data_IF_676979330052
#
_entry.id   IF_676979330052
#
_cell.length_a   1.000
_cell.length_b   1.000
_cell.length_c   1.000
_cell.angle_alpha   90.00
_cell.angle_beta   90.00
_cell.angle_gamma   90.00
#
_symmetry.space_group_name_H-M   'P 1'
#
loop_
_entity.id
_entity.type
_entity.pdbx_description
1 polymer ?
#
# COMPACT_ATOMS: atom_id res chain seq x y z
N UNK A 1 -6.85 -0.14 -14.81
CA UNK A 1 -6.72 0.83 -13.45
C UNK A 1 -5.88 2.33 -13.72
N UNK A 2 -6.51 3.28 -13.10
CA UNK A 2 -6.05 4.36 -13.61
C UNK A 2 -5.48 4.80 -11.95
N UNK A 3 -4.35 5.34 -12.10
CA UNK A 3 -3.88 6.21 -10.67
C UNK A 3 -4.90 7.22 -10.43
N UNK A 4 -5.05 7.81 -9.15
CA UNK A 4 -5.66 9.05 -8.98
C UNK A 4 -4.76 10.05 -8.77
N UNK A 5 -3.30 10.01 -8.77
CA UNK A 5 -2.35 10.83 -8.70
C UNK A 5 -1.75 11.04 -10.32
N UNK A 6 -1.64 12.14 -10.36
CA UNK A 6 -0.93 12.85 -11.92
C UNK A 6 0.40 13.16 -11.70
N UNK A 7 0.72 13.39 -10.46
CA UNK A 7 2.32 13.66 -10.30
C UNK A 7 2.75 12.94 -8.79
N UNK A 8 4.04 12.48 -8.90
CA UNK A 8 4.49 11.71 -7.69
C UNK A 8 4.47 12.97 -6.31
N UNK A 9 4.43 14.31 -6.73
CA UNK A 9 4.48 15.20 -5.47
C UNK A 9 2.98 14.68 -4.64
N UNK A 10 1.84 15.04 -5.55
CA UNK A 10 0.59 14.85 -5.15
C UNK A 10 0.24 13.65 -4.48
N UNK A 11 0.66 12.74 -5.08
CA UNK A 11 1.09 11.20 -4.25
C UNK A 11 1.45 11.51 -3.27
N UNK A 12 2.64 11.64 -2.84
CA UNK A 12 3.65 11.99 -1.79
C UNK A 12 2.50 13.47 -0.75
N UNK A 13 2.05 14.01 -0.74
CA UNK A 13 1.25 15.04 -0.36
C UNK A 13 -0.25 14.38 -0.13
N UNK A 14 -0.74 13.14 -0.59
CA UNK A 14 -1.85 12.43 0.04
C UNK A 14 -1.53 11.77 0.91
N UNK A 15 -0.29 10.65 0.90
CA UNK A 15 0.20 10.11 1.70
C UNK A 15 0.96 10.61 2.78
N UNK A 16 1.47 12.14 2.83
CA UNK A 16 1.86 12.79 4.27
C UNK A 16 0.49 13.00 4.82
N UNK A 17 -0.47 13.35 4.32
CA UNK A 17 -1.99 13.63 5.28
C UNK A 17 -2.54 12.59 5.94
N UNK A 18 -2.59 11.56 5.08
CA UNK A 18 -3.17 10.22 5.33
C UNK A 18 -2.50 9.53 6.62
N UNK A 19 -1.19 9.92 6.64
CA UNK A 19 0.04 9.40 8.14
C UNK A 19 -0.22 10.45 8.74
N UNK A 20 -0.57 11.77 9.03
CA UNK A 20 -0.57 12.32 9.59
C UNK A 20 -2.09 12.04 10.49
N UNK A 21 -3.01 11.43 9.96
CA UNK A 21 -4.20 11.86 10.61
C UNK A 21 -3.91 10.29 11.84
N UNK A 22 -3.72 9.08 10.68
CA UNK A 22 -3.94 7.58 10.89
C UNK A 22 -2.28 7.06 11.68
N UNK A 23 -1.28 7.52 11.73
CA UNK A 23 0.21 6.83 11.90
C UNK A 23 0.09 6.33 13.05
N UNK A 24 -0.95 7.02 13.90
CA UNK A 24 -0.69 5.91 15.47
C UNK A 24 -1.57 4.89 15.67
N UNK A 25 -2.37 4.42 14.63
CA UNK A 25 -3.13 3.61 14.36
C UNK A 25 -2.71 2.14 14.11
N UNK A 26 -0.96 2.48 13.18
CA UNK A 26 -0.61 1.40 12.98
C UNK A 26 1.07 0.59 14.06
N UNK A 27 0.74 -0.19 14.03
CA UNK A 27 2.05 -0.71 15.28
C UNK A 27 3.32 -0.50 14.06
N UNK A 28 4.73 -0.51 14.64
CA UNK A 28 5.96 -0.43 14.11
C UNK A 28 6.37 -1.29 13.00
N UNK A 29 5.60 -2.43 13.15
CA UNK A 29 6.08 -3.78 11.61
C UNK A 29 4.63 -3.09 11.17
N UNK A 30 3.70 -2.62 10.90
CA UNK A 30 3.31 -2.61 9.93
C UNK A 30 3.42 -0.82 9.47
N UNK A 31 4.35 -0.23 9.98
CA UNK A 31 4.33 1.38 9.34
C UNK A 31 5.52 0.91 8.56
N UNK A 32 6.57 -0.32 8.66
CA UNK A 32 7.20 -1.00 8.02
C UNK A 32 6.78 -1.06 6.68
N UNK A 33 5.58 -2.07 6.56
CA UNK A 33 5.06 -2.72 5.57
C UNK A 33 4.23 -1.45 5.03
N UNK A 34 3.80 -0.39 5.25
CA UNK A 34 3.06 0.71 4.48
C UNK A 34 4.21 1.45 4.48
N UNK A 35 5.61 1.65 4.61
CA UNK A 35 5.93 2.71 4.13
C UNK A 35 6.78 1.69 2.77
N UNK A 36 7.10 0.33 2.33
CA UNK A 36 7.52 -0.49 1.79
C UNK A 36 5.88 -0.61 0.76
N UNK A 37 4.92 -0.24 1.05
CA UNK A 37 3.99 -0.10 -0.25
C UNK A 37 3.41 0.69 -1.08
N UNK A 38 4.32 2.19 0.21
CA UNK A 38 3.97 3.27 -0.63
C UNK A 38 5.15 3.63 -1.51
N UNK A 39 6.79 3.15 -1.19
CA UNK A 39 7.46 2.89 -1.92
C UNK A 39 7.58 2.12 -3.68
N UNK A 40 6.30 0.97 -2.88
CA UNK A 40 6.23 0.15 -4.36
C UNK A 40 5.51 1.20 -5.30
N UNK A 41 4.78 2.00 -4.64
CA UNK A 41 3.38 2.68 -5.87
C UNK A 41 4.00 4.25 -6.21
N UNK A 42 5.06 4.30 -5.63
CA UNK A 42 5.55 6.01 -5.75
C UNK A 42 5.74 5.84 -7.43
N UNK A 43 6.50 4.67 -8.05
CA UNK A 43 7.06 4.80 -9.47
C UNK A 43 5.16 4.60 -10.49
N UNK A 44 4.21 4.29 -9.83
CA UNK A 44 3.11 4.57 -10.94
C UNK A 44 2.50 5.00 -10.22
N UNK A 45 2.74 6.35 -9.23
CA UNK A 45 1.56 7.43 -9.00
C UNK A 45 0.76 6.81 -8.04
N UNK A 46 1.15 6.59 -7.13
CA UNK A 46 0.19 5.79 -5.91
C UNK A 46 -1.01 3.99 -6.10
N UNK A 47 -0.15 3.63 -7.64
CA UNK A 47 -0.73 1.98 -7.76
C UNK A 47 0.73 1.14 -7.33
N UNK A 48 0.23 0.15 -7.01
CA UNK A 48 1.66 -0.94 -7.10
C UNK A 48 0.61 -2.38 -6.88
N UNK A 49 0.87 -3.09 -8.28
CA UNK A 49 0.37 -4.56 -8.59
C UNK A 49 1.61 -5.80 -7.52
N UNK A 50 2.74 -5.04 -7.10
CA UNK A 50 3.58 -5.84 -6.36
C UNK A 50 3.19 -7.18 -5.89
N UNK A 51 3.54 -8.31 -5.49
CA UNK A 51 3.38 -9.73 -4.99
C UNK A 51 4.05 -8.85 -3.44
N UNK A 52 2.86 -9.45 -2.61
CA UNK A 52 3.12 -9.38 -0.84
C UNK A 52 4.34 -9.90 -0.25
N UNK A 53 4.43 -11.27 -1.49
CA UNK A 53 6.27 -11.87 -0.91
C UNK A 53 7.34 -11.31 -1.45
N UNK A 54 7.11 -10.65 -2.53
CA UNK A 54 8.26 -9.64 -3.46
C UNK A 54 8.76 -8.06 -1.86
N UNK A 55 7.63 -7.61 -1.49
CA UNK A 55 7.40 -6.25 -0.30
C UNK A 55 7.57 -7.04 0.76
N UNK A 56 7.67 -8.09 1.58
CA UNK A 56 7.98 -8.77 2.35
C UNK A 56 8.98 -8.76 2.36
N UNK A 57 9.81 -9.48 0.95
CA UNK A 57 11.31 -9.84 1.19
C UNK A 57 11.90 -8.34 1.08
N UNK A 58 11.69 -7.36 0.39
CA UNK A 58 12.45 -6.36 0.26
C UNK A 58 12.68 -5.90 1.61
N UNK A 59 11.97 -5.66 2.91
CA UNK A 59 11.43 -5.50 3.71
C UNK A 59 12.89 -5.80 4.94
N UNK A 60 13.16 -7.18 4.71
CA UNK A 60 14.39 -7.88 5.09
C UNK A 60 15.74 -7.31 5.15
N UNK A 61 15.96 -6.69 4.09
CA UNK A 61 16.96 -5.70 3.38
C UNK A 61 17.42 -4.86 3.88
N UNK A 62 16.08 -4.15 4.56
CA UNK A 62 16.40 -2.59 5.13
C UNK A 62 15.91 -2.12 6.47
N UNK A 63 14.97 -3.40 7.03
CA UNK A 63 14.06 -2.13 8.23
C UNK A 63 13.75 -3.36 9.50
N UNK A 64 14.69 -4.70 9.52
CA UNK A 64 14.57 -5.28 9.81
C UNK A 64 13.83 -7.12 9.82
N UNK A 65 12.64 -6.94 8.83
CA UNK A 65 12.05 -7.67 8.28
C UNK A 65 10.82 -7.41 9.36
N UNK A 66 9.74 -8.00 8.36
CA UNK A 66 8.31 -8.26 8.50
C UNK A 66 7.73 -9.44 8.46
N UNK A 67 6.73 -10.26 8.87
CA UNK A 67 6.09 -11.52 8.58
C UNK A 67 5.26 -11.18 7.21
N UNK A 68 5.08 -11.94 6.31
CA UNK A 68 3.50 -11.59 5.99
C UNK A 68 2.46 -11.61 6.62
N UNK A 69 1.98 -12.57 7.51
CA UNK A 69 0.63 -12.14 8.30
C UNK A 69 0.56 -10.20 8.59
N UNK A 70 1.83 -9.99 9.28
CA UNK A 70 1.98 -8.34 9.70
C UNK A 70 1.82 -7.59 8.01
N UNK A 71 2.20 -7.32 6.99
CA UNK A 71 2.15 -7.09 5.73
C UNK A 71 0.16 -7.40 5.65
N UNK A 72 -0.02 -8.52 5.88
CA UNK A 72 -1.90 -8.46 5.49
C UNK A 72 -3.03 -7.63 6.78
N UNK A 73 -2.04 -7.62 8.09
CA UNK A 73 -3.07 -7.04 9.20
C UNK A 73 -2.64 -5.17 8.42
N UNK A 74 -1.79 -4.63 8.06
CA UNK A 74 -1.58 -3.33 7.69
C UNK A 74 -2.59 -3.20 6.21
N UNK A 75 -2.47 -4.11 5.58
CA UNK A 75 -3.30 -4.14 4.20
C UNK A 75 -4.78 -4.46 4.94
N UNK A 76 -5.04 -4.65 5.52
CA UNK A 76 -6.93 -4.53 6.58
C UNK A 76 -7.00 -3.23 7.04
N UNK A 77 -6.18 -2.41 7.74
CA UNK A 77 -6.09 -1.31 8.31
C UNK A 77 -6.13 -0.56 7.55
N UNK A 78 -5.42 -0.04 6.30
CA UNK A 78 -5.26 0.81 5.71
C UNK A 78 -6.32 1.14 4.33
N UNK A 79 -7.17 -0.46 4.52
CA UNK A 79 -8.24 -0.28 3.66
C UNK A 79 -9.69 0.18 4.69
N UNK A 80 -9.79 0.21 5.54
CA UNK A 80 -10.20 0.61 6.83
C UNK A 80 -10.00 2.03 6.87
N UNK A 81 -9.18 2.57 6.50
CA UNK A 81 -8.86 3.76 7.28
C UNK A 81 -8.48 4.46 5.93
N UNK A 82 -9.55 3.69 4.65
CA UNK A 82 -9.68 4.42 3.38
C UNK A 82 -8.56 5.28 2.53
N UNK A 83 -6.75 4.72 3.09
CA UNK A 83 -5.88 4.64 2.71
C UNK A 83 -5.27 4.11 1.33
N UNK A 84 -6.14 2.98 1.30
CA UNK A 84 -5.97 2.42 0.25
C UNK A 84 -7.16 1.48 -0.59
N UNK A 85 -7.28 1.62 -1.61
CA UNK A 85 -8.40 0.20 -1.85
C UNK A 85 -7.74 -1.06 -2.78
N UNK A 86 -8.19 -2.07 -2.51
CA UNK A 86 -7.58 -3.32 -3.10
C UNK A 86 -7.83 -4.20 -4.22
N UNK A 87 -7.79 -4.39 -5.45
CA UNK A 87 -8.79 -4.90 -6.55
C UNK A 87 -8.21 -6.31 -6.78
N UNK A 88 -8.69 -7.15 -6.66
CA UNK A 88 -7.85 -8.90 -6.70
C UNK A 88 -8.54 -8.96 -8.52
N UNK A 89 -7.21 -8.95 -9.29
CA UNK A 89 -7.57 -8.94 -10.64
C UNK A 89 -7.76 -10.94 -11.04
N UNK A 90 -8.59 -11.12 -11.81
CA UNK A 90 -8.98 -12.41 -12.61
C UNK A 90 -7.95 -12.38 -13.65
N UNK A 91 -7.37 -13.77 -13.80
CA UNK A 91 -6.68 -14.37 -14.93
C UNK A 91 -7.67 -14.71 -16.18
N UNK A 92 -7.17 -14.22 -17.20
CA UNK A 92 -7.51 -14.61 -18.73
C UNK A 92 -8.07 -16.20 -18.39
N UNK A 93 -7.65 -17.07 -18.34
CA UNK A 93 -7.53 -18.60 -18.13
C UNK A 93 -8.85 -18.98 -16.74
N UNK A 94 -9.15 -18.16 -16.19
CA UNK A 94 -9.49 -18.28 -15.30
C UNK A 94 -8.68 -18.73 -13.68
N UNK A 95 -9.31 -17.77 -12.23
CA UNK A 95 -8.39 -18.41 -11.22
C UNK A 95 -8.16 -16.74 -10.70
N UNK A 96 -7.51 -16.46 -9.78
CA UNK A 96 -7.04 -15.43 -8.93
C UNK A 96 -5.46 -15.25 -9.49
N UNK A 97 -5.61 -13.58 -9.78
CA UNK A 97 -4.62 -13.04 -9.98
C UNK A 97 -3.59 -12.43 -8.86
N UNK A 98 -2.89 -11.45 -9.40
CA UNK A 98 -2.61 -10.97 -8.20
C UNK A 98 -3.20 -9.50 -8.05
N UNK A 99 -2.61 -9.22 -6.51
CA UNK A 99 -3.51 -7.54 -6.31
C UNK A 99 -3.24 -6.40 -6.52
N UNK A 100 -3.86 -5.80 -6.74
CA UNK A 100 -3.72 -4.28 -7.66
C UNK A 100 -3.91 -3.09 -5.98
N UNK A 101 -2.73 -2.60 -5.38
CA UNK A 101 -3.10 -1.52 -4.08
C UNK A 101 -3.16 -0.41 -5.17
N UNK A 102 -4.49 0.51 -4.64
CA UNK A 102 -4.40 2.15 -5.19
C UNK A 102 -4.97 2.90 -4.18
N UNK A 103 -3.75 3.81 -3.91
CA UNK A 103 -3.98 4.74 -3.02
C UNK A 103 -4.89 5.59 -3.40
N UNK A 104 -5.61 6.40 -2.53
CA UNK A 104 -6.52 7.29 -2.35
C UNK A 104 -6.37 8.56 -2.53
N UNK A 105 -6.62 9.87 -2.13
CA UNK A 105 -6.78 10.93 -2.09
C UNK A 105 -7.25 11.09 -1.07
N UNK A 106 -6.39 12.23 -0.47
CA UNK A 106 -6.71 12.52 1.28
C UNK A 106 -8.42 13.24 0.81
N UNK A 107 -9.54 12.71 1.81
CA UNK A 107 -10.20 13.52 2.10
C UNK A 107 -10.65 13.17 3.43
N UNK A 108 -10.80 14.51 4.15
CA UNK A 108 -11.69 14.13 5.23
C UNK A 108 -12.79 14.41 5.71
N UNK A 109 -12.90 13.21 6.09
CA UNK A 109 -14.55 12.62 6.74
C UNK A 109 -14.56 13.30 8.08
#
# INVERSE_FOLDING_TARGET
MKAHFYTEEAFQKAVQMHLAFSYEQFTKGERIALDQLIRSSSKNHGVSDALICKMVQATHNRKGGISRSTFERMLRKAQKLAIIEIHHTIRKEGGNGHSIYRFQPFDRH
#
